data_IF_326434509368
#
_entry.id   IF_326434509368
#
_cell.length_a   1.000
_cell.length_b   1.000
_cell.length_c   1.000
_cell.angle_alpha   90.00
_cell.angle_beta   90.00
_cell.angle_gamma   90.00
#
_symmetry.space_group_name_H-M   'P 1'
#
loop_
_entity.id
_entity.type
_entity.pdbx_description
1 polymer ?
#
# COMPACT_ATOMS: atom_id res chain seq x y z
N UNK A 1 3.48 11.81 15.04
CA UNK A 1 2.72 11.32 15.47
C UNK A 1 1.92 12.08 16.37
N UNK A 2 0.53 11.95 15.76
CA UNK A 2 -0.94 12.54 16.19
C UNK A 2 -1.05 11.06 17.46
N UNK A 3 -0.98 11.21 18.42
CA UNK A 3 -1.65 10.24 19.37
C UNK A 3 -3.07 10.30 19.70
N UNK A 4 -3.67 9.55 19.43
CA UNK A 4 -5.25 9.74 20.25
C UNK A 4 -4.99 9.88 21.36
N UNK A 5 -5.46 10.88 21.87
CA UNK A 5 -5.21 11.10 23.65
C UNK A 5 -6.61 10.65 23.87
N UNK A 6 -6.93 9.52 24.39
CA UNK A 6 -7.79 9.23 25.29
C UNK A 6 -8.17 9.54 26.60
N UNK A 7 -9.10 10.13 26.82
CA UNK A 7 -9.17 11.44 27.90
C UNK A 7 -10.28 9.94 28.59
N UNK A 8 -9.43 9.21 29.99
CA UNK A 8 -9.80 8.15 30.60
C UNK A 8 -10.91 9.09 31.50
N UNK A 9 -10.29 10.40 32.11
CA UNK A 9 -11.11 10.58 33.05
C UNK A 9 -12.52 11.38 32.77
N UNK A 10 -12.49 11.63 31.55
CA UNK A 10 -13.68 12.65 30.34
C UNK A 10 -14.54 11.38 30.14
N UNK A 11 -14.24 10.56 30.14
CA UNK A 11 -14.58 9.27 29.36
C UNK A 11 -15.36 8.19 31.10
N UNK A 12 -14.52 8.37 32.00
CA UNK A 12 -15.50 7.88 33.50
C UNK A 12 -16.47 8.71 33.91
N UNK A 13 -16.09 10.26 33.81
CA UNK A 13 -17.52 11.20 34.28
C UNK A 13 -18.67 11.22 32.70
N UNK A 14 -18.25 10.80 32.26
CA UNK A 14 -19.91 10.44 31.13
C UNK A 14 -20.20 9.31 31.12
N UNK A 15 -19.80 7.91 31.68
CA UNK A 15 -20.48 6.72 32.18
C UNK A 15 -21.05 7.22 33.45
N UNK A 16 -20.42 8.39 34.18
CA UNK A 16 -21.34 8.53 35.62
C UNK A 16 -22.18 8.81 35.22
N UNK A 17 -22.58 10.11 34.54
CA UNK A 17 -23.39 10.61 33.90
C UNK A 17 -24.75 9.97 33.25
N UNK A 18 -24.36 8.75 33.15
CA UNK A 18 -25.41 8.09 32.13
C UNK A 18 -25.90 6.42 33.37
N UNK A 19 -25.86 7.11 34.64
CA UNK A 19 -26.11 6.39 35.55
C UNK A 19 -25.21 4.63 35.98
N UNK A 20 -24.28 4.85 35.12
CA UNK A 20 -23.26 3.91 35.89
C UNK A 20 -22.76 4.10 36.92
N UNK A 21 -22.41 3.08 37.81
CA UNK A 21 -21.38 2.89 38.90
C UNK A 21 -19.76 3.48 38.79
N UNK A 22 -19.05 3.86 39.84
CA UNK A 22 -17.77 4.45 39.26
C UNK A 22 -16.38 3.22 39.04
N UNK A 23 -17.12 2.30 39.23
CA UNK A 23 -16.52 1.01 39.53
C UNK A 23 -16.77 0.43 38.04
N UNK A 24 -17.89 0.27 37.72
CA UNK A 24 -18.70 -0.25 36.17
C UNK A 24 -17.75 0.92 34.96
N UNK A 25 -17.80 2.32 35.58
CA UNK A 25 -17.13 2.98 34.59
C UNK A 25 -15.94 2.77 34.32
N UNK A 26 -15.33 3.20 35.35
CA UNK A 26 -13.72 2.76 35.32
C UNK A 26 -13.63 1.07 34.75
N UNK A 27 -13.52 -0.01 34.81
CA UNK A 27 -13.72 -0.80 33.85
C UNK A 27 -14.27 -1.16 32.91
N UNK A 28 -15.12 -0.44 32.27
CA UNK A 28 -15.41 -0.19 30.83
C UNK A 28 -13.78 0.78 30.40
N UNK A 29 -13.59 1.67 31.21
CA UNK A 29 -12.38 2.84 30.50
C UNK A 29 -11.66 2.20 30.45
N UNK A 30 -10.96 1.39 31.51
CA UNK A 30 -9.84 0.30 31.08
C UNK A 30 -10.08 -0.82 30.07
N UNK A 31 -10.90 -1.42 29.87
CA UNK A 31 -10.97 -2.64 28.56
C UNK A 31 -10.92 -1.67 27.46
N UNK A 32 -11.80 -0.20 27.58
CA UNK A 32 -11.14 0.39 25.86
C UNK A 32 -9.69 1.22 25.91
N UNK A 33 -9.34 1.30 27.24
CA UNK A 33 -7.95 2.35 26.69
C UNK A 33 -6.89 1.34 26.25
N UNK A 34 -7.24 -0.31 26.67
CA UNK A 34 -6.26 -0.91 25.47
C UNK A 34 -6.33 -1.28 24.30
N UNK A 35 -7.69 -1.03 24.00
CA UNK A 35 -8.13 -1.73 22.71
C UNK A 35 -7.74 -0.07 21.73
N UNK A 36 -7.85 0.90 22.48
CA UNK A 36 -7.64 2.37 21.09
C UNK A 36 -6.19 2.42 21.71
N UNK A 37 -5.24 1.99 21.44
CA UNK A 37 -3.66 1.84 22.06
C UNK A 37 -3.44 0.33 20.85
N UNK A 38 -4.14 -0.40 20.61
CA UNK A 38 -3.99 -1.38 19.82
C UNK A 38 -4.72 -1.36 18.71
N UNK A 39 -5.33 -1.14 18.38
CA UNK A 39 -6.16 -0.81 16.76
C UNK A 39 -5.41 -0.18 16.15
N UNK A 40 -4.99 -1.06 15.24
CA UNK A 40 -4.47 -0.71 13.66
C UNK A 40 -4.73 0.83 13.43
N UNK A 41 -4.00 1.79 13.46
CA UNK A 41 -3.98 3.21 12.95
C UNK A 41 -4.10 3.13 11.57
N UNK A 42 -4.77 4.18 11.25
CA UNK A 42 -5.27 4.61 10.23
C UNK A 42 -3.36 4.85 9.25
N UNK A 43 -2.72 5.53 10.34
CA UNK A 43 -1.37 5.45 9.73
C UNK A 43 -0.90 3.74 9.48
N UNK A 44 -1.02 2.90 9.93
CA UNK A 44 -0.25 1.70 9.48
C UNK A 44 -1.04 1.01 7.91
N UNK A 45 -2.18 1.24 8.14
CA UNK A 45 -3.26 0.85 6.61
C UNK A 45 -2.57 2.42 5.48
N UNK A 46 -2.10 3.16 5.80
CA UNK A 46 -1.42 3.59 4.59
C UNK A 46 0.28 3.28 4.70
N UNK A 47 0.92 2.90 5.81
CA UNK A 47 2.00 1.84 5.45
C UNK A 47 2.46 1.67 4.74
N UNK A 48 1.43 -0.05 5.37
CA UNK A 48 0.73 -0.92 4.01
C UNK A 48 0.50 -0.30 2.94
N UNK A 49 -0.22 0.16 2.55
CA UNK A 49 -0.53 0.98 1.16
C UNK A 49 0.53 1.67 0.61
N UNK A 50 1.45 2.09 1.54
CA UNK A 50 2.64 2.75 0.65
C UNK A 50 3.71 1.59 0.53
N UNK A 51 3.33 0.78 1.01
CA UNK A 51 4.75 -0.74 0.70
C UNK A 51 4.19 -1.48 -0.52
N UNK A 52 2.93 -1.17 -0.49
CA UNK A 52 2.54 -2.14 -1.30
C UNK A 52 2.82 -1.11 -3.46
N UNK A 53 2.62 0.01 -2.88
CA UNK A 53 3.17 0.98 -4.10
C UNK A 53 4.33 0.70 -4.24
N UNK A 54 5.10 0.88 -3.38
CA UNK A 54 6.51 0.84 -3.51
C UNK A 54 7.25 -0.08 -4.38
N UNK A 55 6.62 -1.83 -3.54
CA UNK A 55 7.10 -3.00 -4.13
C UNK A 55 6.41 -3.87 -5.05
N UNK A 56 5.32 -3.28 -6.06
CA UNK A 56 4.92 -4.11 -7.00
C UNK A 56 4.76 -3.19 -8.08
N UNK A 57 4.98 -3.74 -8.79
CA UNK A 57 4.88 -2.97 -10.54
C UNK A 57 3.50 -3.07 -10.70
N UNK A 58 3.39 -1.64 -11.19
CA UNK A 58 1.71 -1.32 -11.12
C UNK A 58 1.46 -1.77 -12.64
N UNK A 59 0.43 -1.58 -13.46
CA UNK A 59 -0.03 -1.73 -14.93
C UNK A 59 0.81 -0.95 -15.88
N UNK A 60 1.06 0.71 -15.65
CA UNK A 60 1.62 1.29 -16.45
C UNK A 60 3.61 1.17 -16.56
N UNK A 61 3.42 0.57 -15.21
CA UNK A 61 5.66 -0.08 -15.62
C UNK A 61 5.28 -1.28 -16.25
N UNK A 62 4.15 -2.40 -16.39
CA UNK A 62 4.04 -3.20 -17.41
C UNK A 62 3.60 -2.94 -18.79
N UNK A 63 3.03 -1.69 -19.24
CA UNK A 63 2.96 -1.31 -20.15
C UNK A 63 4.07 -0.92 -21.05
N UNK A 64 4.92 -0.17 -20.11
CA UNK A 64 6.28 0.33 -20.54
C UNK A 64 7.30 -0.38 -20.92
N UNK A 65 6.98 -1.54 -20.15
CA UNK A 65 7.86 -2.81 -20.40
C UNK A 65 7.83 -3.52 -21.52
N UNK A 66 6.06 -3.60 -21.34
CA UNK A 66 5.34 -4.15 -22.91
C UNK A 66 5.90 -3.60 -24.32
N UNK A 67 6.07 -2.31 -24.25
CA UNK A 67 6.24 -1.62 -25.45
C UNK A 67 7.90 -1.14 -25.42
N UNK A 68 8.74 -1.12 -24.41
CA UNK A 68 9.90 -1.39 -24.72
C UNK A 68 10.44 -2.79 -25.03
N UNK A 69 9.79 -3.96 -24.76
CA UNK A 69 10.50 -5.08 -25.29
C UNK A 69 10.16 -4.88 -26.47
N UNK A 70 8.55 -4.49 -27.18
CA UNK A 70 7.89 -4.56 -28.24
C UNK A 70 9.38 -3.58 -29.60
N UNK A 71 9.53 -2.81 -28.98
CA UNK A 71 10.58 -1.69 -29.56
C UNK A 71 12.02 -2.83 -29.97
N UNK A 72 12.46 -3.06 -29.10
CA UNK A 72 13.91 -3.58 -28.98
C UNK A 72 13.40 -5.27 -30.21
N UNK A 73 12.34 -6.25 -29.88
CA UNK A 73 11.89 -7.14 -31.31
C UNK A 73 12.36 -6.81 -32.14
N UNK A 74 11.28 -5.54 -32.64
CA UNK A 74 11.32 -4.76 -33.97
C UNK A 74 12.66 -4.67 -34.67
N UNK A 75 13.22 -3.73 -33.59
CA UNK A 75 14.83 -3.27 -33.75
C UNK A 75 15.83 -4.81 -34.36
N UNK A 76 15.79 -5.51 -33.86
CA UNK A 76 16.33 -7.00 -34.17
C UNK A 76 15.71 -7.39 -34.75
N UNK A 77 14.89 -7.42 -35.01
CA UNK A 77 13.84 -8.32 -36.67
C UNK A 77 14.48 -7.84 -37.66
N UNK A 78 14.26 -6.34 -38.00
CA UNK A 78 14.73 -5.13 -39.19
C UNK A 78 16.27 -5.75 -38.72
N UNK A 79 17.29 -5.61 -37.92
CA UNK A 79 18.23 -5.91 -38.25
C UNK A 79 19.01 -7.07 -38.85
N UNK A 80 18.62 -8.11 -38.41
CA UNK A 80 18.38 -9.68 -38.98
C UNK A 80 18.08 -9.74 -40.15
N UNK A 81 16.17 -9.21 -40.72
CA UNK A 81 16.03 -9.38 -41.89
C UNK A 81 17.10 -9.01 -42.83
N UNK A 82 17.45 -7.39 -42.54
CA UNK A 82 18.21 -6.68 -43.44
C UNK A 82 20.10 -7.69 -43.58
N UNK A 83 19.90 -8.14 -42.75
CA UNK A 83 21.67 -9.02 -42.78
C UNK A 83 21.25 -10.43 -43.48
N UNK A 84 20.02 -10.79 -43.73
CA UNK A 84 20.12 -11.51 -44.25
C UNK A 84 19.72 -11.54 -45.86
N UNK A 85 18.98 -10.66 -45.88
CA UNK A 85 18.22 -9.96 -47.63
C UNK A 85 20.08 -9.55 -48.24
N UNK A 86 21.22 -9.21 -47.21
CA UNK A 86 22.12 -8.42 -47.94
C UNK A 86 23.19 -9.92 -48.27
N UNK A 87 23.23 -10.89 -47.65
CA UNK A 87 23.85 -12.44 -47.68
C UNK A 87 23.21 -12.29 -48.66
N UNK A 88 21.87 -12.76 -49.08
CA UNK A 88 21.69 -13.77 -50.34
C UNK A 88 21.77 -12.81 -51.49
N UNK A 89 21.35 -11.45 -51.25
CA UNK A 89 21.98 -10.58 -52.77
C UNK A 89 23.32 -10.72 -53.09
N UNK A 90 24.42 -10.98 -52.25
CA UNK A 90 26.03 -11.17 -52.39
C UNK A 90 26.24 -12.45 -52.40
N UNK A 91 25.57 -13.62 -52.69
CA UNK A 91 25.68 -15.01 -52.72
C UNK A 91 24.81 -15.43 -54.32
N UNK A 92 23.68 -14.94 -54.98
CA UNK A 92 23.23 -15.04 -55.93
C UNK A 92 23.71 -13.80 -57.27
#
# INVERSE_FOLDING_TARGET
MNAVTFDTHAAVRKLRAADLSEQQAEALVEVFSHVVGESATRTDLRQFSDGITEHFATKADLAALETRLIKWMAGIAVAGGGLLFAALRTLG
#
